data_IF_742925618075
#
_entry.id   IF_742925618075
#
_cell.length_a   1.000
_cell.length_b   1.000
_cell.length_c   1.000
_cell.angle_alpha   90.00
_cell.angle_beta   90.00
_cell.angle_gamma   90.00
#
_symmetry.space_group_name_H-M   'P 1'
#
loop_
_entity.id
_entity.type
_entity.pdbx_description
1 polymer ?
#
# COMPACT_ATOMS: atom_id res chain seq x y z
N UNK A 1 -14.84 -1.46 -19.48
CA UNK A 1 -15.79 0.04 -18.88
C UNK A 1 -15.82 -0.31 -17.36
N UNK A 2 -14.76 0.85 -16.89
CA UNK A 2 -14.26 1.42 -15.61
C UNK A 2 -15.77 1.57 -14.66
N UNK A 3 -15.96 1.22 -14.14
CA UNK A 3 -16.90 0.78 -13.22
C UNK A 3 -17.12 2.48 -12.36
N UNK A 4 -17.81 3.23 -12.85
CA UNK A 4 -17.89 4.65 -12.75
C UNK A 4 -18.13 4.94 -11.10
N UNK A 5 -18.72 4.37 -10.58
CA UNK A 5 -19.60 4.19 -9.11
C UNK A 5 -18.56 3.32 -7.88
N UNK A 6 -17.55 2.89 -8.36
CA UNK A 6 -17.09 1.67 -6.75
C UNK A 6 -16.85 3.13 -5.97
N UNK A 7 -17.82 3.12 -4.60
CA UNK A 7 -17.11 3.69 -3.68
C UNK A 7 -15.50 3.85 -2.99
N UNK A 8 -15.33 4.51 -3.21
CA UNK A 8 -13.79 4.73 -2.94
C UNK A 8 -13.61 3.75 -1.36
N UNK A 9 -12.58 2.89 -1.56
CA UNK A 9 -12.76 1.79 -0.27
C UNK A 9 -12.57 2.87 1.08
N UNK A 10 -13.41 2.57 1.59
CA UNK A 10 -13.68 3.03 3.30
C UNK A 10 -12.38 4.14 4.10
N UNK A 11 -12.02 4.82 3.58
CA UNK A 11 -10.73 5.68 4.10
C UNK A 11 -11.18 6.22 5.53
N UNK A 12 -11.08 4.94 6.26
CA UNK A 12 -10.61 5.23 8.08
C UNK A 12 -9.20 5.42 8.10
N UNK A 13 -8.91 6.40 8.83
CA UNK A 13 -7.67 6.81 9.17
C UNK A 13 -7.79 6.01 10.45
N UNK A 14 -6.64 5.11 10.70
CA UNK A 14 -6.51 4.28 11.97
C UNK A 14 -5.29 3.89 12.60
N UNK A 15 -4.82 5.49 12.43
CA UNK A 15 -3.13 5.51 13.25
C UNK A 15 -4.00 6.78 14.11
N UNK A 16 -3.39 6.26 15.75
CA UNK A 16 -4.16 7.42 16.76
C UNK A 16 -2.73 7.84 17.51
N UNK A 17 -2.27 9.04 16.90
CA UNK A 17 -1.40 9.85 17.25
C UNK A 17 -1.07 11.17 16.73
N UNK A 18 -0.64 12.24 17.68
CA UNK A 18 -0.23 13.71 17.16
C UNK A 18 0.20 13.57 15.26
N UNK A 19 0.49 12.84 14.64
CA UNK A 19 0.43 12.39 12.99
C UNK A 19 -0.79 11.92 12.27
N UNK A 20 -1.51 11.71 13.43
CA UNK A 20 -2.88 11.30 12.28
C UNK A 20 -3.45 11.71 11.10
N UNK A 21 -3.44 13.42 11.02
CA UNK A 21 -4.04 14.07 10.16
C UNK A 21 -3.03 14.51 9.05
N UNK A 22 -1.53 13.73 8.74
CA UNK A 22 -0.44 13.86 8.15
C UNK A 22 -0.59 12.94 7.03
N UNK A 23 -1.10 11.59 7.57
CA UNK A 23 -1.00 9.80 6.59
C UNK A 23 -2.18 9.57 6.39
N UNK A 24 -2.43 8.76 5.32
CA UNK A 24 -3.20 7.90 5.48
C UNK A 24 -2.88 6.59 4.69
N UNK A 25 -3.67 5.16 4.41
CA UNK A 25 -3.40 3.91 3.70
C UNK A 25 -4.40 4.10 2.95
N UNK A 26 -3.86 3.65 1.33
CA UNK A 26 -4.82 3.06 0.21
C UNK A 26 -4.11 2.10 -0.53
N UNK A 27 -5.13 0.93 -0.13
CA UNK A 27 -5.26 0.13 -0.75
C UNK A 27 -5.01 0.40 -2.88
N UNK A 28 -4.24 -0.01 -3.83
CA UNK A 28 -4.12 0.12 -5.34
C UNK A 28 -3.96 -1.46 -5.66
N UNK A 29 -5.30 -1.86 -6.74
CA UNK A 29 -5.63 -2.91 -7.00
C UNK A 29 -6.25 -2.31 -8.41
N UNK A 30 -6.14 -3.04 -9.43
CA UNK A 30 -6.13 -3.14 -11.03
C UNK A 30 -7.18 -1.97 -11.57
N UNK A 31 -8.33 -1.78 -10.61
CA UNK A 31 -8.90 -0.52 -10.66
C UNK A 31 -8.53 1.00 -10.55
N UNK A 32 -7.70 0.90 -9.76
CA UNK A 32 -6.89 2.23 -9.11
C UNK A 32 -5.59 2.62 -9.37
N UNK A 33 -5.21 1.28 -10.25
CA UNK A 33 -4.12 1.91 -10.75
C UNK A 33 -3.69 3.01 -11.89
N UNK A 34 -4.59 3.72 -12.64
CA UNK A 34 -4.46 5.18 -12.78
C UNK A 34 -4.55 5.89 -12.09
N UNK A 35 -5.52 6.18 -11.41
CA UNK A 35 -6.04 7.20 -10.29
C UNK A 35 -4.40 7.75 -9.54
N UNK A 36 -3.53 6.30 -9.15
CA UNK A 36 -2.74 6.63 -7.90
C UNK A 36 -1.27 6.51 -8.91
N UNK A 37 -1.18 6.29 -10.67
CA UNK A 37 -0.28 6.34 -11.36
C UNK A 37 1.07 7.18 -10.37
N UNK A 38 0.90 8.14 -10.34
CA UNK A 38 2.46 8.85 -9.62
C UNK A 38 2.98 8.74 -7.93
N UNK A 39 1.64 8.41 -7.73
CA UNK A 39 2.16 7.33 -6.33
C UNK A 39 2.54 5.77 -6.43
N UNK A 40 2.35 5.73 -7.23
CA UNK A 40 2.96 4.23 -7.51
C UNK A 40 4.19 4.57 -8.11
N UNK A 41 4.67 5.41 -8.69
CA UNK A 41 5.96 5.66 -9.39
C UNK A 41 7.26 6.14 -8.00
N UNK A 42 6.61 6.68 -6.86
CA UNK A 42 7.13 7.44 -5.95
C UNK A 42 7.59 5.66 -4.99
N UNK A 43 6.29 5.04 -4.97
CA UNK A 43 6.61 3.79 -4.36
C UNK A 43 7.80 3.04 -5.11
N UNK A 44 7.50 2.56 -6.56
CA UNK A 44 8.64 2.01 -6.89
C UNK A 44 9.82 2.41 -6.99
N UNK A 45 10.07 3.97 -6.90
CA UNK A 45 11.38 4.63 -6.68
C UNK A 45 11.99 4.48 -5.36
N UNK A 46 10.80 4.51 -3.90
CA UNK A 46 11.78 3.90 -3.12
C UNK A 46 11.81 2.96 -2.48
N UNK A 47 11.37 1.74 -3.03
CA UNK A 47 11.78 0.07 -3.43
C UNK A 47 13.35 0.01 -4.18
N UNK A 48 13.05 0.61 -5.11
CA UNK A 48 14.74 0.43 -6.43
C UNK A 48 15.87 0.35 -5.42
N UNK A 49 16.19 1.44 -4.41
CA UNK A 49 17.33 1.54 -3.92
C UNK A 49 17.39 0.07 -2.98
N UNK A 50 16.37 -0.81 -2.42
CA UNK A 50 16.52 -1.78 -1.39
C UNK A 50 15.97 -3.13 -2.05
N UNK A 51 15.22 -3.52 -3.29
CA UNK A 51 14.91 -4.76 -3.24
C UNK A 51 15.56 -5.04 -5.22
N UNK A 52 16.78 -5.68 -5.14
CA UNK A 52 17.01 -6.02 -6.85
C UNK A 52 15.98 -6.41 -7.53
N UNK A 53 15.44 -7.28 -6.91
CA UNK A 53 14.03 -7.40 -8.50
C UNK A 53 12.64 -6.66 -8.11
N UNK A 54 12.40 -5.43 -9.74
CA UNK A 54 11.34 -5.13 -9.00
C UNK A 54 10.24 -5.07 -9.47
N UNK A 55 8.97 -5.07 -8.65
CA UNK A 55 7.60 -5.28 -9.40
C UNK A 55 7.25 -4.33 -10.17
N UNK A 56 6.35 -4.62 -11.53
CA UNK A 56 5.71 -3.51 -12.37
C UNK A 56 4.74 -3.10 -11.75
N UNK A 57 3.71 -2.01 -11.72
CA UNK A 57 2.42 -1.63 -11.87
C UNK A 57 1.16 -2.90 -12.52
N UNK A 58 1.93 -3.79 -13.83
CA UNK A 58 1.07 -4.10 -14.30
C UNK A 58 1.13 -5.63 -13.46
N UNK A 59 2.13 -6.27 -12.60
CA UNK A 59 2.09 -7.03 -11.56
C UNK A 59 1.19 -6.86 -10.77
N UNK A 60 0.06 -5.73 -10.34
CA UNK A 60 -0.61 -5.25 -9.11
C UNK A 60 -2.34 -5.87 -9.75
N UNK A 61 -2.09 -7.18 -10.39
CA UNK A 61 -3.23 -7.37 -11.46
C UNK A 61 -2.92 -9.26 -10.37
N UNK A 62 -4.42 -9.74 -10.46
CA UNK A 62 -4.03 -10.97 -9.45
C UNK A 62 -4.10 -11.14 -8.12
N UNK A 63 -3.24 -11.91 -8.08
CA UNK A 63 -3.08 -12.08 -6.34
C UNK A 63 -2.09 -11.13 -5.50
N UNK A 64 -1.47 -10.29 -6.51
CA UNK A 64 -0.84 -9.10 -5.79
C UNK A 64 -1.29 -7.73 -6.07
N UNK A 65 -1.62 -7.34 -4.50
CA UNK A 65 -1.92 -5.93 -4.18
C UNK A 65 -0.84 -5.38 -3.41
N UNK A 66 -0.93 -3.55 -3.40
CA UNK A 66 0.23 -2.49 -2.92
C UNK A 66 -0.82 -2.06 -2.05
N UNK A 67 -0.15 -1.85 -0.61
CA UNK A 67 -0.78 -0.72 0.19
C UNK A 67 0.44 0.15 -0.14
N UNK A 68 -0.43 1.39 0.40
CA UNK A 68 0.30 2.72 0.18
C UNK A 68 0.13 3.35 1.35
N UNK A 69 1.08 4.05 2.06
CA UNK A 69 1.03 4.66 3.32
C UNK A 69 1.34 6.21 2.62
N UNK A 70 0.19 7.01 2.42
CA UNK A 70 0.61 8.29 1.58
C UNK A 70 0.20 9.68 2.38
N UNK A 71 0.20 10.72 2.26
CA UNK A 71 0.40 11.90 2.75
C UNK A 71 -1.42 12.40 3.04
N UNK A 72 -2.09 13.33 3.58
CA UNK A 72 -3.38 13.38 3.80
C UNK A 72 -3.60 13.71 2.66
N UNK A 73 -2.69 15.21 2.18
CA UNK A 73 -3.09 15.02 0.62
C UNK A 73 -3.08 14.07 -0.76
N UNK A 74 -2.63 12.97 -0.14
CA UNK A 74 -2.58 11.75 -1.63
C UNK A 74 -1.60 12.56 -2.89
N UNK A 75 -1.02 12.89 -2.36
CA UNK A 75 0.34 13.53 -3.16
C UNK A 75 1.67 13.14 -3.12
N UNK A 76 1.84 12.25 -1.96
CA UNK A 76 3.52 11.90 -1.49
C UNK A 76 3.24 10.53 -1.27
N UNK A 77 3.84 9.36 -1.42
CA UNK A 77 4.08 8.19 -0.77
C UNK A 77 4.89 8.12 0.16
N UNK A 78 4.57 7.17 1.15
CA UNK A 78 5.44 7.39 2.58
C UNK A 78 6.12 6.31 3.00
N UNK A 79 5.10 4.94 2.86
CA UNK A 79 5.53 3.94 2.70
C UNK A 79 4.62 3.09 1.87
N UNK A 80 5.49 1.80 1.82
CA UNK A 80 4.88 0.49 0.90
C UNK A 80 4.56 -0.65 0.57
N UNK A 81 3.93 -1.71 1.03
CA UNK A 81 3.91 -2.84 1.05
C UNK A 81 3.31 -3.55 0.10
N UNK A 82 3.74 -4.40 -1.01
CA UNK A 82 3.35 -5.01 -1.64
C UNK A 82 3.54 -6.90 -0.93
N UNK A 83 2.24 -6.90 -1.40
CA UNK A 83 1.80 -8.31 -0.91
C UNK A 83 1.32 -9.48 -1.88
N UNK A 84 1.60 -11.00 -1.48
CA UNK A 84 0.41 -11.61 -2.47
C UNK A 84 -0.47 -12.70 -1.53
N UNK A 85 -1.37 -12.61 -1.93
CA UNK A 85 -1.61 -14.23 -1.45
C UNK A 85 -1.53 -15.35 -1.44
N UNK A 86 -1.54 -16.10 -0.29
CA UNK A 86 -0.82 -17.36 -0.48
C UNK A 86 -1.58 -18.35 -0.62
N UNK A 87 -1.16 -19.30 -2.18
CA UNK A 87 -1.80 -20.39 -3.09
C UNK A 87 -1.92 -21.38 -2.03
N UNK A 88 -1.33 -22.22 -0.92
CA UNK A 88 -1.48 -22.99 0.08
C UNK A 88 -2.05 -23.07 0.82
N UNK A 89 -1.70 -21.65 1.52
CA UNK A 89 -2.44 -21.55 3.39
C UNK A 89 -3.81 -20.64 2.80
N UNK A 90 -4.53 -20.96 2.73
CA UNK A 90 -6.16 -20.02 2.56
C UNK A 90 -6.67 -18.54 3.24
N UNK A 91 -4.84 -18.51 4.47
CA UNK A 91 -5.26 -17.48 5.67
C UNK A 91 -3.48 -16.99 5.98
N UNK A 92 -2.80 -17.15 4.59
CA UNK A 92 -1.38 -16.67 4.76
C UNK A 92 -1.64 -15.34 3.96
N UNK A 93 -0.74 -14.20 4.20
CA UNK A 93 -0.54 -12.95 3.10
C UNK A 93 0.83 -13.24 3.28
N UNK A 94 1.88 -13.56 2.05
CA UNK A 94 3.45 -13.34 1.58
C UNK A 94 3.27 -11.64 1.71
N UNK A 95 4.18 -11.33 2.66
CA UNK A 95 4.67 -9.46 2.34
C UNK A 95 6.03 -10.20 1.56
N UNK A 96 5.87 -9.51 -0.12
CA UNK A 96 6.99 -9.65 -1.12
C UNK A 96 8.11 -8.49 -0.60
N UNK A 97 7.11 -7.32 -0.71
CA UNK A 97 8.15 -6.25 -0.68
C UNK A 97 7.66 -5.38 0.52
N UNK A 98 8.63 -4.59 1.12
CA UNK A 98 7.84 -3.02 2.00
C UNK A 98 9.38 -2.17 2.23
N UNK A 99 8.71 -0.48 2.49
CA UNK A 99 9.57 -0.04 2.45
C UNK A 99 9.38 1.20 3.32
N UNK A 100 10.04 1.65 3.92
CA UNK A 100 9.44 3.07 4.70
C UNK A 100 9.94 4.16 3.85
N UNK A 101 10.15 5.25 3.29
CA UNK A 101 10.76 6.36 3.21
C UNK A 101 12.40 6.90 4.37
N UNK A 102 13.20 7.17 3.80
CA UNK A 102 14.06 7.33 4.61
C UNK A 102 14.07 8.46 5.62
N UNK A 103 13.17 9.69 5.32
CA UNK A 103 12.98 10.60 5.70
C UNK A 103 11.78 10.10 6.96
N UNK A 104 11.12 9.21 7.05
CA UNK A 104 9.66 8.83 7.29
C UNK A 104 10.56 7.34 8.67
N UNK A 105 11.33 6.95 8.61
CA UNK A 105 11.59 5.90 9.33
C UNK A 105 11.55 6.11 10.67
N UNK A 106 11.73 5.17 12.06
CA UNK A 106 11.70 5.31 13.11
C UNK A 106 10.56 6.49 13.49
N UNK A 107 9.55 6.35 12.92
CA UNK A 107 8.17 7.03 13.03
C UNK A 107 7.15 6.36 13.16
N UNK A 108 7.66 4.97 13.56
CA UNK A 108 6.62 3.60 13.55
C UNK A 108 5.43 3.45 12.44
N UNK A 109 5.43 4.40 10.98
CA UNK A 109 4.93 4.51 10.17
C UNK A 109 4.83 2.96 9.51
N UNK A 110 5.75 2.54 9.15
CA UNK A 110 5.90 0.63 8.94
C UNK A 110 4.99 -0.25 9.48
N UNK A 111 5.04 0.18 10.70
CA UNK A 111 4.34 -1.17 11.75
C UNK A 111 3.40 -0.45 11.40
N UNK A 112 2.67 0.80 11.77
CA UNK A 112 0.98 1.10 11.18
C UNK A 112 0.54 0.53 9.44
N UNK A 113 1.35 0.82 8.64
CA UNK A 113 0.93 0.09 7.63
C UNK A 113 1.20 -1.61 7.71
N UNK A 114 2.08 -1.90 8.53
CA UNK A 114 1.54 -3.62 7.99
C UNK A 114 0.89 -4.13 9.06
N UNK A 115 0.03 -3.71 10.28
CA UNK A 115 -1.06 -3.83 11.26
C UNK A 115 -2.17 -3.42 10.29
N UNK A 116 -2.67 -2.34 9.41
CA UNK A 116 -3.59 -2.10 9.03
C UNK A 116 -3.52 -3.36 7.48
N UNK A 117 -2.25 -3.41 6.98
CA UNK A 117 -2.33 -4.92 5.82
C UNK A 117 -2.82 -5.91 6.51
N UNK A 118 -2.56 -6.64 7.75
CA UNK A 118 -3.17 -7.44 8.13
C UNK A 118 -4.47 -7.58 8.44
N UNK A 119 -4.80 -6.60 9.33
CA UNK A 119 -6.32 -6.40 9.44
C UNK A 119 -7.25 -6.45 8.16
N UNK A 120 -6.83 -5.96 7.55
CA UNK A 120 -7.68 -6.22 6.04
C UNK A 120 -7.69 -7.40 5.16
N UNK A 121 -6.30 -8.19 5.54
CA UNK A 121 -6.33 -9.39 4.96
C UNK A 121 -6.93 -10.74 5.81
N UNK A 122 -7.61 -10.36 7.03
CA UNK A 122 -8.40 -11.06 7.90
C UNK A 122 -10.02 -10.72 7.33
N UNK A 123 -10.48 -9.82 6.61
CA UNK A 123 -11.48 -9.00 6.17
C UNK A 123 -12.07 -9.94 4.81
N UNK A 124 -10.69 -10.33 3.62
CA UNK A 124 -10.82 -10.79 2.50
C UNK A 124 -10.92 -12.73 2.18
#
# INVERSE_FOLDING_TARGET
>A
KEPKDRPLPNMKSFISGPMDDLVKVVMVDEFFKRKFKDLLFQAKEMGERTFPSRWRIRDLEGDKKLALLVDSKCTRAVAYCLRSKSRHENRAVWINEFTVSAMHRGKGLGLALLRWVIDRCTEE
#
